data_IF_264724970096
#
_entry.id   IF_264724970096
#
_cell.length_a   1.000
_cell.length_b   1.000
_cell.length_c   1.000
_cell.angle_alpha   90.00
_cell.angle_beta   90.00
_cell.angle_gamma   90.00
#
_symmetry.space_group_name_H-M   'P 1'
#
loop_
_entity.id
_entity.type
_entity.pdbx_description
1 polymer ?
#
# COMPACT_ATOMS: atom_id res chain seq x y z
N UNK A 1 41.28 8.24 -27.92
CA UNK A 1 40.31 7.11 -26.96
C UNK A 1 39.10 7.64 -26.43
N UNK A 2 37.51 7.27 -27.08
CA UNK A 2 36.70 7.57 -26.35
C UNK A 2 36.33 6.28 -25.89
N UNK A 3 36.17 5.99 -24.45
CA UNK A 3 35.51 4.79 -23.44
C UNK A 3 34.10 4.53 -23.91
N UNK A 4 34.25 3.38 -24.39
CA UNK A 4 32.89 2.21 -24.86
C UNK A 4 31.97 3.12 -23.55
N UNK A 5 30.53 3.45 -24.05
CA UNK A 5 29.57 3.66 -23.17
C UNK A 5 29.47 2.56 -22.77
N UNK A 6 28.99 2.24 -21.39
CA UNK A 6 28.42 1.06 -21.01
C UNK A 6 26.71 0.96 -21.27
N UNK A 7 26.52 0.06 -22.16
CA UNK A 7 25.18 0.15 -22.19
C UNK A 7 24.45 0.20 -20.65
N UNK A 8 23.36 1.53 -21.26
CA UNK A 8 22.69 1.09 -19.95
C UNK A 8 21.74 0.18 -19.97
N UNK A 9 21.63 -0.92 -18.42
CA UNK A 9 20.68 -1.95 -18.51
C UNK A 9 19.09 -1.59 -18.15
N UNK A 10 18.37 -2.08 -19.07
CA UNK A 10 17.31 -1.61 -19.25
C UNK A 10 16.29 -1.68 -17.90
N UNK A 11 15.65 -0.86 -17.28
CA UNK A 11 14.37 -0.68 -16.59
C UNK A 11 13.80 -2.16 -16.30
N UNK A 12 13.47 -2.97 -15.13
CA UNK A 12 12.81 -3.95 -14.70
C UNK A 12 11.68 -3.39 -14.10
N UNK A 13 10.81 -3.80 -14.16
CA UNK A 13 9.01 -4.21 -13.20
C UNK A 13 8.77 -5.31 -12.81
N UNK A 14 9.12 -5.58 -11.59
CA UNK A 14 8.23 -6.93 -10.57
C UNK A 14 7.47 -6.33 -9.44
N UNK A 15 7.20 -7.51 -8.93
CA UNK A 15 6.00 -7.58 -7.83
C UNK A 15 7.04 -6.91 -6.35
N UNK A 16 6.66 -5.68 -5.80
CA UNK A 16 7.44 -5.89 -4.22
C UNK A 16 7.31 -6.87 -3.32
N UNK A 17 8.72 -7.44 -3.28
CA UNK A 17 8.95 -8.17 -1.61
C UNK A 17 8.58 -7.01 -0.43
N UNK A 18 7.31 -7.62 0.23
CA UNK A 18 6.60 -7.13 0.85
C UNK A 18 6.52 -7.71 2.50
N UNK A 19 7.29 -6.91 3.31
CA UNK A 19 6.04 -7.47 4.90
C UNK A 19 5.16 -6.69 5.24
N UNK A 20 3.94 -7.20 5.21
CA UNK A 20 2.83 -7.09 5.37
C UNK A 20 2.61 -7.77 7.13
N UNK A 21 2.63 -7.11 8.21
CA UNK A 21 2.49 -6.88 9.27
C UNK A 21 0.85 -7.33 9.79
N UNK A 22 -0.09 -6.64 8.68
CA UNK A 22 -1.35 -6.97 9.27
C UNK A 22 -2.04 -7.27 8.02
N UNK A 23 -1.70 -8.53 7.85
CA UNK A 23 -2.78 -8.85 6.28
C UNK A 23 -3.92 -9.25 6.36
N UNK A 24 -4.81 -8.38 5.59
CA UNK A 24 -6.01 -8.38 5.63
C UNK A 24 -6.88 -9.46 4.73
N UNK A 25 -6.30 -10.35 3.94
CA UNK A 25 -6.28 -11.52 3.30
C UNK A 25 -6.57 -11.63 1.71
N UNK A 26 -6.67 -12.31 1.27
CA UNK A 26 -6.72 -12.46 0.05
C UNK A 26 -8.28 -12.11 -1.29
N UNK A 27 -8.30 -11.43 -2.03
CA UNK A 27 -9.62 -10.89 -2.45
C UNK A 27 -10.19 -11.90 -3.25
N UNK A 28 -11.82 -12.30 -3.12
CA UNK A 28 -12.25 -13.35 -3.41
C UNK A 28 -12.12 -13.24 -5.19
N UNK A 29 -12.59 -12.02 -5.42
CA UNK A 29 -12.40 -12.05 -7.11
C UNK A 29 -11.23 -11.54 -7.87
N UNK A 30 -10.72 -10.63 -7.26
CA UNK A 30 -9.18 -10.23 -7.81
C UNK A 30 -7.95 -11.14 -7.48
N UNK A 31 -8.10 -12.08 -6.36
CA UNK A 31 -6.90 -12.87 -6.06
C UNK A 31 -6.14 -12.01 -5.48
N UNK A 32 -5.72 -10.99 -5.68
CA UNK A 32 -5.11 -9.87 -5.10
C UNK A 32 -4.74 -10.38 -3.38
N UNK A 33 -3.41 -10.00 -3.28
CA UNK A 33 -3.10 -9.93 -1.27
C UNK A 33 -3.34 -8.87 -1.16
N UNK A 34 -4.72 -8.33 0.15
CA UNK A 34 -4.41 -6.68 0.85
C UNK A 34 -3.96 -7.03 1.71
N UNK A 35 -3.20 -5.74 2.26
CA UNK A 35 -2.18 -5.73 3.66
C UNK A 35 -3.19 -4.42 4.34
N UNK A 36 -3.36 -4.49 5.64
CA UNK A 36 -4.23 -3.27 6.12
C UNK A 36 -3.00 -2.25 6.61
N UNK A 37 -3.02 -0.92 6.05
CA UNK A 37 -2.09 0.07 6.53
C UNK A 37 -2.74 0.53 7.60
N UNK A 38 -2.08 0.55 8.94
CA UNK A 38 -1.71 0.95 10.49
C UNK A 38 -1.32 2.22 10.26
N UNK A 39 -2.44 2.94 11.36
CA UNK A 39 -1.76 4.32 11.71
C UNK A 39 -0.66 3.80 12.71
N UNK A 40 0.75 4.47 12.57
CA UNK A 40 1.54 4.08 13.18
C UNK A 40 2.70 5.34 13.43
N UNK A 41 3.97 5.25 14.24
CA UNK A 41 4.64 6.57 14.25
C UNK A 41 6.17 6.10 14.01
N UNK A 42 6.55 4.60 14.63
CA UNK A 42 7.46 3.80 13.89
C UNK A 42 7.59 2.88 12.65
N UNK A 43 8.20 3.54 11.72
CA UNK A 43 8.18 3.15 10.22
C UNK A 43 8.74 0.86 10.11
N UNK A 44 9.03 1.05 11.30
CA UNK A 44 9.37 -0.81 11.56
C UNK A 44 7.87 -1.37 12.08
N UNK A 45 7.03 -0.32 12.62
CA UNK A 45 5.64 -0.90 12.41
C UNK A 45 4.50 -1.36 10.76
N UNK A 46 5.02 -0.33 9.83
CA UNK A 46 4.38 -0.27 9.00
C UNK A 46 4.76 -1.07 7.70
N UNK A 47 4.08 -1.33 6.67
CA UNK A 47 4.49 -2.18 5.41
C UNK A 47 5.95 -1.77 5.01
N UNK A 48 6.70 -3.13 5.33
CA UNK A 48 7.69 -3.06 5.16
C UNK A 48 8.02 -2.92 3.31
N UNK A 49 8.45 -2.07 2.42
CA UNK A 49 8.86 -2.67 1.30
C UNK A 49 9.93 -2.62 0.95
N UNK A 50 10.35 -3.98 0.62
CA UNK A 50 11.76 -4.12 -0.04
C UNK A 50 12.24 -3.94 -1.12
N UNK A 51 13.42 -3.07 -1.41
CA UNK A 51 13.88 -2.15 -2.91
C UNK A 51 15.06 -3.46 -3.15
N UNK A 52 15.26 -3.85 -4.69
CA UNK A 52 15.86 -4.83 -5.00
C UNK A 52 17.61 -3.65 -5.26
N UNK A 53 18.94 -4.71 -5.41
CA UNK A 53 19.73 -3.98 -5.69
C UNK A 53 19.79 -3.49 -6.76
N UNK A 54 19.72 -1.84 -6.61
CA UNK A 54 19.42 -0.80 -8.04
C UNK A 54 20.63 0.01 -8.29
N UNK A 55 20.40 0.69 -9.29
CA UNK A 55 21.31 1.70 -9.52
C UNK A 55 20.42 3.28 -9.96
N UNK A 56 20.76 3.84 -9.34
CA UNK A 56 19.23 5.56 -9.76
C UNK A 56 17.93 5.34 -9.13
N UNK A 57 17.53 6.33 -9.05
CA UNK A 57 16.01 5.92 -8.53
C UNK A 57 14.94 4.92 -8.91
N UNK A 58 14.15 4.58 -7.96
CA UNK A 58 13.45 3.29 -7.81
C UNK A 58 11.82 3.88 -7.95
N UNK A 59 10.91 3.15 -8.86
CA UNK A 59 9.65 3.75 -9.03
C UNK A 59 8.62 2.29 -8.14
N UNK A 60 8.18 3.02 -6.73
CA UNK A 60 7.22 2.02 -6.14
C UNK A 60 5.84 2.49 -6.47
N UNK A 61 5.16 1.52 -7.09
CA UNK A 61 3.87 1.49 -6.84
C UNK A 61 3.16 0.60 -6.40
N UNK A 62 1.64 1.14 -6.12
CA UNK A 62 1.03 0.50 -5.67
C UNK A 62 -0.51 1.25 -5.46
N UNK A 63 -1.93 -0.08 -5.42
CA UNK A 63 -3.15 0.73 -5.09
C UNK A 63 -3.12 0.74 -4.03
N UNK A 64 -4.17 2.17 -3.45
CA UNK A 64 -4.32 2.46 -2.05
C UNK A 64 -6.00 2.73 -2.36
N UNK A 65 -6.65 1.68 -1.25
CA UNK A 65 -8.31 1.94 -0.92
C UNK A 65 -8.12 2.28 -0.04
N UNK A 66 -9.72 2.54 0.42
CA UNK A 66 -10.46 2.66 1.77
C UNK A 66 -10.68 1.30 2.45
N UNK A 67 -11.05 1.44 3.40
CA UNK A 67 -11.37 0.28 4.30
C UNK A 67 -13.21 -0.07 4.52
N UNK A 68 -13.61 -0.63 3.92
CA UNK A 68 -14.87 -1.09 4.45
C UNK A 68 -15.74 -1.98 5.22
N UNK A 69 -16.01 -2.31 6.12
CA UNK A 69 -17.23 -3.12 6.51
C UNK A 69 -18.52 -3.13 6.44
N UNK A 70 -19.28 -3.45 6.18
CA UNK A 70 -20.46 -3.73 5.43
C UNK A 70 -21.73 -4.07 6.05
N UNK A 71 -23.11 -4.20 6.77
CA UNK A 71 -24.11 -4.64 6.89
C UNK A 71 -25.19 -4.56 5.74
N UNK A 72 -25.58 -5.91 5.49
CA UNK A 72 -26.29 -6.22 4.34
C UNK A 72 -28.29 -5.32 4.96
N UNK A 73 -28.01 -5.01 6.70
CA UNK A 73 -29.30 -4.69 7.24
C UNK A 73 -29.39 -3.20 6.91
N UNK A 74 -28.08 -2.33 7.01
CA UNK A 74 -28.13 -0.89 6.40
C UNK A 74 -27.85 -0.73 4.98
N UNK A 75 -27.67 -1.50 4.05
CA UNK A 75 -27.91 -1.43 2.37
C UNK A 75 -29.54 -1.79 2.21
N UNK A 76 -29.84 -2.72 2.72
CA UNK A 76 -31.51 -2.93 2.43
C UNK A 76 -32.29 -1.45 3.04
N UNK A 77 -31.71 -0.74 4.05
CA UNK A 77 -32.43 0.01 5.03
C UNK A 77 -32.30 1.21 3.77
N UNK A 78 -31.34 1.45 3.13
CA UNK A 78 -30.83 2.63 2.09
C UNK A 78 -29.90 3.62 3.81
N UNK A 79 -29.24 3.04 4.30
CA UNK A 79 -28.36 3.55 5.77
C UNK A 79 -27.52 3.61 5.52
N UNK A 80 -26.81 2.81 4.20
CA UNK A 80 -25.34 2.65 4.74
C UNK A 80 -24.01 3.47 4.12
N UNK A 81 -24.39 4.60 3.39
CA UNK A 81 -23.50 5.57 3.35
C UNK A 81 -22.30 6.20 4.03
N UNK A 82 -21.36 5.56 3.45
CA UNK A 82 -20.25 6.52 3.84
C UNK A 82 -19.11 6.81 3.37
N UNK A 83 -18.28 7.88 3.49
CA UNK A 83 -17.30 8.51 2.49
C UNK A 83 -16.20 8.76 3.77
N UNK A 84 -15.12 8.11 2.55
CA UNK A 84 -13.96 7.51 3.95
C UNK A 84 -12.94 8.90 2.84
N UNK A 85 -11.99 9.77 3.98
CA UNK A 85 -10.71 9.75 3.27
C UNK A 85 -9.65 9.46 4.31
N UNK A 86 -8.97 8.64 3.41
CA UNK A 86 -7.67 7.90 4.08
C UNK A 86 -6.49 8.82 3.38
N UNK A 87 -5.53 8.95 4.64
CA UNK A 87 -4.22 9.78 3.99
C UNK A 87 -2.79 8.29 4.83
N UNK A 88 -2.18 8.15 3.70
CA UNK A 88 -1.14 7.54 4.16
C UNK A 88 0.18 7.82 3.86
N UNK A 89 1.15 7.84 4.38
CA UNK A 89 2.57 8.40 4.38
C UNK A 89 3.56 7.55 3.82
N UNK A 90 4.43 7.28 2.78
CA UNK A 90 5.65 6.58 2.51
C UNK A 90 7.14 7.60 3.08
N UNK A 91 7.72 6.76 3.95
CA UNK A 91 8.84 7.11 4.68
C UNK A 91 10.20 5.91 4.39
N UNK A 92 11.22 6.82 4.67
CA UNK A 92 12.37 5.78 5.30
C UNK A 92 12.19 4.83 6.15
N UNK A 93 13.28 4.38 6.66
CA UNK A 93 12.65 3.22 7.86
C UNK A 93 13.94 4.67 8.54
N UNK A 94 14.27 5.72 8.22
CA UNK A 94 14.97 6.83 9.56
C UNK A 94 13.76 7.80 9.83
N UNK A 95 12.44 7.66 9.26
CA UNK A 95 11.21 8.10 9.78
C UNK A 95 11.36 9.29 9.11
N UNK A 96 12.20 9.73 7.96
CA UNK A 96 11.91 10.86 7.38
C UNK A 96 10.49 10.55 6.02
N UNK A 97 9.91 11.58 5.59
CA UNK A 97 9.21 11.58 4.84
C UNK A 97 9.52 11.66 3.60
N UNK A 98 8.88 10.43 2.40
CA UNK A 98 9.15 10.87 1.24
C UNK A 98 7.71 11.53 0.35
N UNK A 99 6.88 10.56 0.63
CA UNK A 99 5.47 11.33 0.25
C UNK A 99 4.35 11.27 0.79
N UNK A 100 3.31 11.90 0.36
CA UNK A 100 1.97 11.50 0.94
C UNK A 100 1.07 11.46 -0.06
N UNK A 101 0.07 10.33 0.35
CA UNK A 101 -1.30 9.87 -0.90
C UNK A 101 -2.35 9.65 -0.02
N UNK A 102 -3.34 10.38 -0.64
CA UNK A 102 -5.02 10.18 -0.22
C UNK A 102 -5.61 9.68 -0.97
N UNK A 103 -6.64 8.93 -0.33
CA UNK A 103 -7.67 7.93 -1.64
C UNK A 103 -8.81 8.34 -0.33
N UNK A 104 -9.74 9.02 -1.63
CA UNK A 104 -11.34 9.13 -1.15
C UNK A 104 -12.19 8.29 -1.84
N UNK A 105 -13.34 7.97 -1.31
CA UNK A 105 -14.34 7.76 -2.14
C UNK A 105 -15.53 7.20 -1.12
N UNK A 106 -16.88 7.28 -2.05
CA UNK A 106 -18.39 6.72 -1.13
C UNK A 106 -18.56 5.18 -1.19
N UNK A 107 -19.11 5.14 -0.49
CA UNK A 107 -19.98 3.84 -0.23
C UNK A 107 -20.86 3.72 -0.17
N UNK A 108 -22.35 3.42 -0.55
CA UNK A 108 -23.56 3.14 -0.86
C UNK A 108 -24.52 1.85 -0.89
N UNK A 109 -23.25 0.80 -1.58
CA UNK A 109 -23.70 -0.30 -1.83
C UNK A 109 -22.55 -1.80 -2.34
N UNK A 110 -23.06 -3.00 -2.06
CA UNK A 110 -21.94 -3.97 -2.53
C UNK A 110 -21.32 -3.56 -3.55
N UNK A 111 -21.98 -2.89 -4.65
CA UNK A 111 -20.97 -2.95 -6.08
C UNK A 111 -19.86 -1.26 -6.16
N UNK A 112 -19.97 -0.85 -4.88
CA UNK A 112 -18.92 0.33 -4.61
C UNK A 112 -17.64 -0.62 -4.00
N UNK A 113 -17.67 -1.86 -3.90
CA UNK A 113 -17.00 -2.66 -3.62
C UNK A 113 -15.63 -2.78 -4.28
N UNK A 114 -14.26 -2.55 -4.43
CA UNK A 114 -13.35 -3.24 -5.31
C UNK A 114 -13.31 -4.92 -5.52
N UNK A 115 -13.21 -5.37 -4.48
CA UNK A 115 -13.48 -6.74 -3.97
C UNK A 115 -14.04 -7.18 -2.43
N UNK A 116 -14.16 -8.28 -2.46
CA UNK A 116 -14.54 -8.91 -0.78
C UNK A 116 -13.14 -9.84 -0.49
N UNK A 117 -13.14 -9.22 1.01
CA UNK A 117 -11.91 -10.24 1.94
C UNK A 117 -12.61 -10.64 2.75
N UNK A 118 -12.67 -11.77 3.09
CA UNK A 118 -13.43 -12.55 4.02
C UNK A 118 -14.84 -12.80 3.64
N UNK A 119 -15.10 -13.84 4.56
CA UNK A 119 -17.32 -14.27 4.43
C UNK A 119 -16.73 -14.37 5.75
N UNK A 120 -18.38 -14.86 5.90
CA UNK A 120 -19.84 -14.92 6.41
C UNK A 120 -20.39 -13.79 6.96
N UNK A 121 -21.27 -13.83 7.91
CA UNK A 121 -22.36 -12.75 8.87
C UNK A 121 -21.24 -12.79 10.09
N UNK A 122 -21.27 -11.94 10.34
CA UNK A 122 -21.03 -11.03 11.60
C UNK A 122 -21.56 -11.02 12.80
N UNK A 123 -21.33 -10.63 13.94
CA UNK A 123 -22.76 -9.62 14.64
C UNK A 123 -22.80 -7.98 14.09
N UNK A 124 -24.32 -8.21 14.13
CA UNK A 124 -25.27 -7.06 12.84
C UNK A 124 -25.34 -7.00 11.84
N UNK A 125 -25.31 -7.98 11.66
CA UNK A 125 -25.65 -7.75 9.94
C UNK A 125 -24.10 -7.88 9.19
N UNK A 126 -22.94 -7.82 9.80
CA UNK A 126 -21.62 -7.28 9.57
C UNK A 126 -21.06 -8.64 8.42
N UNK A 127 -20.53 -8.46 7.04
CA UNK A 127 -20.81 -9.50 6.43
C UNK A 127 -19.36 -9.89 5.47
N UNK A 128 -18.85 -8.68 5.16
CA UNK A 128 -17.05 -8.75 4.98
C UNK A 128 -16.62 -7.23 5.21
N UNK A 129 -15.39 -7.52 4.86
CA UNK A 129 -14.25 -6.41 4.93
C UNK A 129 -13.90 -6.09 3.48
N UNK A 130 -14.10 -5.06 2.93
CA UNK A 130 -13.60 -4.59 1.49
C UNK A 130 -13.09 -3.63 1.09
N UNK A 131 -11.84 -3.86 0.45
CA UNK A 131 -11.70 -2.36 -0.09
C UNK A 131 -12.56 -1.77 -0.93
N UNK A 132 -12.90 -0.15 -1.02
CA UNK A 132 -13.24 0.25 -1.55
C UNK A 132 -12.38 1.92 -2.36
N UNK A 133 -12.47 2.16 -3.70
CA UNK A 133 -12.15 2.54 -4.72
C UNK A 133 -10.44 2.21 -4.67
N UNK A 134 -10.05 2.61 -5.57
CA UNK A 134 -8.62 2.32 -6.19
C UNK A 134 -7.99 4.05 -6.58
N UNK A 135 -7.08 4.10 -5.63
CA UNK A 135 -6.06 5.49 -6.26
C UNK A 135 -4.51 4.71 -6.49
N UNK A 136 -3.70 5.03 -7.40
CA UNK A 136 -2.65 4.28 -7.81
C UNK A 136 -1.95 5.26 -7.71
N UNK A 137 -1.01 4.58 -6.63
CA UNK A 137 -0.06 5.88 -6.18
C UNK A 137 1.77 5.45 -7.10
N UNK A 138 2.42 6.28 -7.56
CA UNK A 138 3.35 6.08 -8.12
C UNK A 138 4.19 7.23 -6.94
N UNK A 139 5.41 6.62 -6.20
CA UNK A 139 6.44 7.13 -5.36
C UNK A 139 7.62 6.75 -6.10
N UNK A 140 8.56 7.95 -5.89
CA UNK A 140 10.06 8.08 -6.86
C UNK A 140 11.08 8.04 -5.67
N UNK A 141 11.56 6.34 -5.61
CA UNK A 141 12.22 6.40 -3.94
C UNK A 141 14.03 6.74 -4.74
N UNK A 142 14.43 7.55 -3.61
CA UNK A 142 15.64 7.74 -3.80
C UNK A 142 16.38 6.34 -3.72
N UNK A 143 17.92 6.72 -4.35
CA UNK A 143 18.56 5.10 -4.82
C UNK A 143 19.69 4.84 -3.66
N UNK A 144 20.01 5.69 -2.54
CA UNK A 144 19.84 5.05 -1.40
C UNK A 144 19.54 4.12 -0.62
N UNK A 145 18.13 4.26 -0.57
CA UNK A 145 17.15 3.49 0.00
C UNK A 145 17.34 1.93 -0.54
N UNK A 146 17.38 1.25 0.46
CA UNK A 146 17.46 -0.09 0.45
C UNK A 146 16.47 -0.70 0.97
N UNK A 147 14.94 0.09 1.87
CA UNK A 147 13.66 -0.38 2.29
C UNK A 147 12.76 1.11 2.23
N UNK A 148 11.90 1.24 2.19
CA UNK A 148 10.54 2.10 2.67
C UNK A 148 9.35 1.37 3.05
N UNK A 149 8.76 2.26 4.34
CA UNK A 149 8.03 1.89 5.00
C UNK A 149 6.27 2.46 4.62
N UNK A 150 5.34 1.88 4.42
CA UNK A 150 3.97 2.45 4.12
C UNK A 150 3.48 2.51 5.72
N UNK A 151 2.86 3.91 6.02
CA UNK A 151 2.14 3.77 7.03
C UNK A 151 1.03 4.80 7.36
N UNK A 152 -0.31 4.58 7.79
CA UNK A 152 -1.27 5.60 8.34
C UNK A 152 -1.38 6.44 8.54
N UNK A 153 -1.57 8.01 8.44
CA UNK A 153 -1.97 9.00 8.97
C UNK A 153 -2.96 9.45 9.77
N UNK A 154 -3.95 9.04 8.96
CA UNK A 154 -5.27 9.00 9.57
C UNK A 154 -6.47 8.74 8.48
N UNK A 155 -7.50 8.73 8.65
CA UNK A 155 -8.93 8.66 7.91
C UNK A 155 -10.12 9.18 8.89
N UNK A 156 -10.70 9.93 7.98
CA UNK A 156 -11.86 10.21 8.05
C UNK A 156 -13.18 10.05 7.71
N UNK A 157 -14.18 9.46 8.36
CA UNK A 157 -15.14 8.65 7.83
C UNK A 157 -16.73 9.80 8.19
N UNK A 158 -16.99 10.06 6.67
CA UNK A 158 -18.25 10.79 7.44
C UNK A 158 -19.99 9.74 6.90
N UNK A 159 -20.80 9.98 7.80
CA UNK A 159 -22.01 9.16 7.46
C UNK A 159 -23.02 10.52 7.71
N UNK A 160 -24.75 9.43 7.37
CA UNK A 160 -25.35 10.53 7.42
C UNK A 160 -25.21 11.33 9.34
N UNK A 161 -25.58 10.82 9.91
CA UNK A 161 -25.56 11.01 11.09
C UNK A 161 -23.62 11.74 11.86
N UNK A 162 -23.18 12.48 10.78
CA UNK A 162 -21.97 12.73 11.31
C UNK A 162 -20.66 12.35 10.71
N UNK A 163 -19.73 13.13 10.90
CA UNK A 163 -18.54 12.69 10.80
C UNK A 163 -17.10 12.45 12.01
N UNK A 164 -16.17 11.64 11.30
CA UNK A 164 -15.51 11.29 12.65
C UNK A 164 -13.81 10.80 12.10
N UNK A 165 -13.03 11.38 12.96
CA UNK A 165 -11.55 11.37 12.13
C UNK A 165 -10.89 10.88 13.10
N UNK A 166 -9.79 9.51 12.75
CA UNK A 166 -9.06 8.64 13.56
C UNK A 166 -7.94 8.62 12.68
N UNK A 167 -6.70 9.04 13.95
CA UNK A 167 -5.22 8.78 14.12
C UNK A 167 -5.23 8.21 15.10
N UNK A 168 -5.38 7.21 16.11
CA UNK A 168 -4.72 6.55 16.70
C UNK A 168 -4.18 5.10 16.59
N UNK A 169 -2.68 5.18 16.94
CA UNK A 169 -1.81 3.92 16.54
C UNK A 169 -2.89 2.71 17.07
N UNK A 170 -2.24 2.01 15.71
CA UNK A 170 -2.93 0.69 15.73
C UNK A 170 -3.78 0.59 15.19
N UNK A 171 -4.85 1.49 14.35
CA UNK A 171 -5.88 1.50 13.76
C UNK A 171 -5.73 1.68 12.50
N UNK A 172 -6.32 0.92 11.96
CA UNK A 172 -6.20 0.22 10.50
C UNK A 172 -6.77 1.63 9.85
N UNK A 173 -5.89 2.45 8.61
CA UNK A 173 -6.47 3.40 8.25
C UNK A 173 -7.30 3.46 6.39
N UNK A 174 -6.13 2.75 5.77
CA UNK A 174 -6.66 1.87 4.27
C UNK A 174 -6.24 0.52 4.17
N UNK A 175 -6.08 0.56 2.76
CA UNK A 175 -6.04 -0.74 2.69
C UNK A 175 -4.55 -0.66 0.97
N UNK A 176 -3.85 -1.66 1.68
CA UNK A 176 -2.62 -1.74 0.05
C UNK A 176 -2.99 -2.88 -0.75
N UNK A 177 -2.87 -3.05 -1.99
CA UNK A 177 -2.75 -3.83 -2.97
C UNK A 177 -1.78 -3.73 -4.34
N UNK A 178 -1.16 -4.64 -5.01
CA UNK A 178 -0.59 -4.08 -6.45
C UNK A 178 0.59 -3.57 -5.99
N UNK A 179 1.11 -3.99 -5.21
CA UNK A 179 2.69 -3.56 -4.82
C UNK A 179 3.45 -4.22 -5.88
N UNK A 180 4.13 -3.05 -6.72
CA UNK A 180 5.40 -3.31 -7.43
C UNK A 180 6.73 -2.27 -7.71
N UNK A 181 7.65 -2.64 -8.12
CA UNK A 181 8.65 -1.46 -8.32
C UNK A 181 9.34 -1.76 -9.38
N UNK A 182 9.91 -0.64 -10.37
CA UNK A 182 10.56 0.00 -11.09
C UNK A 182 11.79 -0.09 -10.76
N UNK A 183 12.97 -0.92 -11.05
CA UNK A 183 14.40 -0.07 -11.42
C UNK A 183 15.53 -0.80 -12.16
N UNK A 184 16.60 0.14 -12.40
CA UNK A 184 17.60 -0.25 -13.08
C UNK A 184 18.70 -1.44 -12.31
N UNK A 185 18.43 -2.84 -12.72
CA UNK A 185 19.77 -3.82 -11.65
C UNK A 185 20.87 -2.93 -11.31
N UNK A 186 21.53 -3.30 -10.08
CA UNK A 186 22.89 -2.92 -10.40
C UNK A 186 23.83 -3.95 -11.10
N UNK A 187 24.69 -3.80 -11.48
CA UNK A 187 25.45 -4.27 -12.46
C UNK A 187 26.40 -5.19 -11.59
N UNK A 188 26.66 -6.51 -11.74
CA UNK A 188 27.32 -7.56 -11.24
C UNK A 188 28.30 -7.08 -10.76
N UNK A 189 28.96 -6.97 -9.32
CA UNK A 189 30.30 -7.24 -8.39
C UNK A 189 31.23 -7.83 -9.85
N UNK A 190 31.96 -6.91 -9.70
CA UNK A 190 33.62 -7.16 -10.73
C UNK A 190 34.51 -8.49 -9.93
N UNK A 191 34.53 -9.66 -10.78
CA UNK A 191 35.57 -10.59 -10.72
C UNK A 191 36.66 -10.02 -9.72
N UNK A 192 36.62 -10.53 -8.72
CA UNK A 192 38.00 -10.04 -7.53
C UNK A 192 38.86 -11.38 -8.44
N UNK A 193 40.23 -10.35 -8.67
CA UNK A 193 40.89 -10.94 -9.21
C UNK A 193 41.74 -11.62 -8.46
N UNK A 194 42.13 -12.97 -8.08
CA UNK A 194 43.08 -13.56 -7.58
C UNK A 194 44.19 -13.15 -7.27
N UNK A 195 44.44 -13.14 -5.90
CA UNK A 195 45.84 -12.49 -5.19
C UNK A 195 46.62 -14.25 -5.80
N UNK A 196 47.48 -12.94 -6.83
CA UNK A 196 48.77 -13.75 -6.99
C UNK A 196 49.70 -14.05 -5.60
N UNK A 197 49.56 -15.44 -4.78
CA UNK A 197 50.58 -15.73 -4.03
C UNK A 197 52.27 -15.21 -4.87
#
# INVERSE_FOLDING_TARGET
>A
MRKPAVAAVPPRKEAADIICPTPLGIGVSTKLEYCDVMSERDPTAGIIVKIPEHKGPVTLTFDLHNRHTYSEEQVKANRAYARYTATVGVLTMDNTLITRAVVQNEFRRVTDFVDRVGGGAGPGGIKAVGPTGVESVLVVIPEEESQVSILGEKVTVERLDGSATYSSSGRPVAIISNVAVEYRPAPPPKPVAPKKR
#
